data_IF_629731417312
#
_entry.id   IF_629731417312
#
_cell.length_a   1.000
_cell.length_b   1.000
_cell.length_c   1.000
_cell.angle_alpha   90.00
_cell.angle_beta   90.00
_cell.angle_gamma   90.00
#
_symmetry.space_group_name_H-M   'P 1'
#
loop_
_entity.id
_entity.type
_entity.pdbx_description
1 polymer ?
#
# COMPACT_ATOMS: atom_id res chain seq x y z
N UNK A 1 3.60 11.81 -15.77
CA UNK A 1 2.49 10.81 -16.08
C UNK A 1 2.66 10.24 -14.92
N UNK A 2 1.73 9.51 -14.26
CA UNK A 2 1.06 8.81 -12.78
C UNK A 2 0.86 7.39 -13.42
N UNK A 3 0.93 6.67 -11.75
CA UNK A 3 0.73 5.83 -12.11
C UNK A 3 -0.51 5.22 -10.22
N UNK A 4 -1.88 5.29 -10.63
CA UNK A 4 -2.15 4.70 -9.47
C UNK A 4 -2.11 3.18 -8.81
N UNK A 5 -1.67 3.29 -7.80
CA UNK A 5 -1.93 1.84 -7.05
C UNK A 5 -2.27 1.79 -6.10
N UNK A 6 -3.73 0.51 -6.24
CA UNK A 6 -4.25 0.44 -4.91
C UNK A 6 -3.63 -0.51 -4.03
N UNK A 7 -3.18 -0.10 -3.32
CA UNK A 7 -2.86 -0.36 -1.83
C UNK A 7 -3.98 -1.26 -0.76
N UNK A 8 -4.77 -0.43 -0.46
CA UNK A 8 -5.95 -0.87 0.39
C UNK A 8 -5.36 -0.85 1.95
N UNK A 9 -4.56 -1.63 2.05
CA UNK A 9 -3.89 -2.21 3.56
C UNK A 9 -2.61 -2.22 3.52
N UNK A 10 -1.86 -1.93 4.62
CA UNK A 10 -0.15 -2.48 4.83
C UNK A 10 -0.52 -4.00 5.80
N UNK A 11 -1.59 -4.59 6.30
CA UNK A 11 -1.65 -5.77 7.12
C UNK A 11 -2.21 -6.60 5.44
N UNK A 12 -1.65 -7.90 5.41
CA UNK A 12 -1.22 -8.84 4.84
C UNK A 12 -2.47 -9.92 4.89
N UNK A 13 -2.59 -9.95 6.50
CA UNK A 13 -4.09 -10.67 7.24
C UNK A 13 -5.39 -9.95 6.72
N UNK A 14 -5.05 -8.43 5.99
CA UNK A 14 -6.66 -7.71 5.78
C UNK A 14 -6.63 -8.14 4.57
N UNK A 15 -5.75 -7.64 3.83
CA UNK A 15 -5.93 -7.77 2.23
C UNK A 15 -5.79 -9.25 1.91
N UNK A 16 -5.85 -10.46 2.67
CA UNK A 16 -6.20 -11.90 2.47
C UNK A 16 -7.55 -11.93 2.85
N UNK A 17 -8.46 -11.29 3.81
CA UNK A 17 -9.34 -11.43 4.03
C UNK A 17 -10.37 -10.50 3.34
N UNK A 18 -9.91 -9.73 2.58
CA UNK A 18 -10.52 -8.59 1.23
C UNK A 18 -10.65 -9.38 0.04
N UNK A 19 -10.21 -10.65 0.10
CA UNK A 19 -9.60 -11.59 -1.22
C UNK A 19 -8.77 -10.34 -2.20
N UNK A 20 -8.18 -10.02 -1.86
CA UNK A 20 -7.13 -8.98 -2.18
C UNK A 20 -5.95 -9.93 -3.11
N UNK A 21 -5.64 -10.11 -4.73
CA UNK A 21 -4.77 -10.64 -5.01
C UNK A 21 -3.02 -10.02 -5.21
N UNK A 22 -2.92 -9.47 -4.26
CA UNK A 22 -1.32 -8.78 -4.37
C UNK A 22 -1.35 -8.86 -2.79
N UNK A 23 0.24 -8.32 -2.44
CA UNK A 23 0.95 -8.53 -1.10
C UNK A 23 1.11 -7.44 -0.56
N UNK A 24 1.77 -6.97 0.44
CA UNK A 24 1.90 -5.79 0.82
C UNK A 24 3.57 -5.70 0.20
N UNK A 25 4.13 -6.61 -0.30
CA UNK A 25 5.65 -6.78 -0.53
C UNK A 25 5.50 -6.55 -2.08
N UNK A 26 4.01 -6.71 -3.10
CA UNK A 26 3.86 -6.13 -4.27
C UNK A 26 3.52 -4.76 -4.30
N UNK A 27 3.15 -4.11 -3.32
CA UNK A 27 2.97 -3.01 -3.08
C UNK A 27 4.33 -2.27 -3.56
N UNK A 28 5.25 -2.61 -2.56
CA UNK A 28 6.83 -1.94 -2.10
C UNK A 28 7.13 -1.95 -3.61
N UNK A 29 7.23 -3.50 -4.81
CA UNK A 29 8.05 -3.43 -5.30
C UNK A 29 7.23 -2.22 -6.56
N UNK A 30 5.85 -2.33 -6.96
CA UNK A 30 4.96 -1.66 -7.74
C UNK A 30 5.88 0.11 -7.50
N UNK A 31 5.86 0.56 -6.11
CA UNK A 31 5.68 1.72 -5.95
C UNK A 31 7.43 2.26 -6.44
N UNK A 32 8.36 1.36 -6.18
CA UNK A 32 9.69 1.23 -6.36
C UNK A 32 9.94 1.50 -7.92
N UNK A 33 9.73 0.33 -8.75
CA UNK A 33 9.57 0.00 -10.01
C UNK A 33 8.60 1.93 -10.86
N UNK A 34 7.81 2.03 -10.32
CA UNK A 34 7.07 3.65 -10.83
C UNK A 34 7.89 4.32 -10.73
N UNK A 35 8.83 5.01 -9.63
CA UNK A 35 9.63 6.03 -9.58
C UNK A 35 10.92 5.59 -10.31
N UNK A 36 11.50 4.35 -9.72
CA UNK A 36 12.65 4.20 -11.25
C UNK A 36 12.38 4.56 -12.57
N UNK A 37 11.02 4.42 -12.92
CA UNK A 37 10.96 4.64 -14.38
C UNK A 37 10.50 6.14 -14.64
N UNK A 38 10.74 7.43 -13.75
CA UNK A 38 10.10 8.40 -13.45
C UNK A 38 8.91 9.12 -13.56
N UNK A 39 8.03 8.07 -13.21
CA UNK A 39 6.27 7.96 -13.32
C UNK A 39 6.35 8.56 -11.43
N UNK A 40 5.02 9.12 -11.26
CA UNK A 40 4.78 9.37 -10.20
C UNK A 40 3.70 8.07 -9.81
N UNK A 41 4.03 8.07 -8.17
CA UNK A 41 3.43 6.78 -8.12
C UNK A 41 2.59 7.61 -6.92
N UNK A 42 0.88 7.10 -6.96
CA UNK A 42 0.14 7.45 -6.46
C UNK A 42 -0.38 5.98 -5.56
N UNK A 43 -0.95 6.25 -4.42
CA UNK A 43 -1.09 5.06 -3.60
C UNK A 43 -2.71 5.17 -2.82
N UNK A 44 -3.32 4.49 -3.17
CA UNK A 44 -4.51 4.26 -2.26
C UNK A 44 -4.65 3.17 -0.80
N UNK A 45 -5.20 3.91 -0.13
CA UNK A 45 -5.79 3.40 0.88
C UNK A 45 -6.88 3.23 1.46
N UNK A 46 -7.67 2.35 2.25
CA UNK A 46 -8.87 2.23 2.72
C UNK A 46 -8.73 1.95 4.06
N UNK A 47 -9.61 2.55 4.92
CA UNK A 47 -9.59 2.68 6.44
C UNK A 47 -10.90 1.88 6.83
N UNK A 48 -11.21 1.43 8.07
CA UNK A 48 -12.48 0.71 8.51
C UNK A 48 -12.47 -0.68 7.78
N UNK A 49 -11.84 -1.25 7.32
CA UNK A 49 -11.89 -2.16 6.52
C UNK A 49 -12.83 -3.81 7.75
N UNK A 50 -13.04 -4.71 7.15
CA UNK A 50 -14.03 -5.59 8.08
C UNK A 50 -12.92 -6.05 8.97
N UNK A 51 -13.02 -6.55 10.21
CA UNK A 51 -11.71 -7.18 11.29
C UNK A 51 -10.76 -6.69 11.09
N UNK A 52 -10.48 -5.34 10.86
CA UNK A 52 -9.24 -4.68 10.73
C UNK A 52 -8.51 -4.31 12.59
N UNK A 53 -7.71 -4.40 13.19
CA UNK A 53 -6.81 -4.31 14.47
C UNK A 53 -6.44 -3.41 14.42
N UNK A 54 -6.33 -2.73 15.79
CA UNK A 54 -5.25 -1.79 15.87
C UNK A 54 -3.74 -1.89 15.26
N UNK A 55 -3.35 -2.96 15.35
CA UNK A 55 -2.21 -3.60 15.09
C UNK A 55 -2.06 -3.43 13.32
N UNK A 56 -3.21 -3.85 13.06
CA UNK A 56 -3.29 -3.87 11.06
C UNK A 56 -3.40 -2.30 10.63
N UNK A 57 -3.87 -1.45 11.37
CA UNK A 57 -3.41 0.01 11.07
C UNK A 57 -2.34 0.66 11.50
N UNK A 58 -1.99 -0.04 12.34
CA UNK A 58 0.04 0.61 12.43
C UNK A 58 0.45 0.31 11.40
N UNK A 59 -0.21 -1.15 11.02
CA UNK A 59 0.95 -2.05 9.86
C UNK A 59 0.72 -1.15 8.27
N UNK A 60 -0.89 -0.54 8.96
CA UNK A 60 -0.69 0.53 7.14
C UNK A 60 -0.42 1.94 7.35
N UNK A 61 -0.22 2.52 8.37
CA UNK A 61 0.33 3.69 8.85
C UNK A 61 2.11 3.45 8.61
N UNK A 62 2.09 2.16 8.95
CA UNK A 62 3.82 2.35 8.68
C UNK A 62 4.43 2.06 6.87
N UNK A 63 3.25 1.39 6.25
CA UNK A 63 3.40 1.32 4.48
C UNK A 63 3.39 2.49 4.13
N UNK A 64 2.44 3.26 4.86
CA UNK A 64 2.22 4.28 4.36
C UNK A 64 3.42 5.95 4.21
N UNK A 65 3.71 5.68 5.77
CA UNK A 65 5.29 6.28 6.16
C UNK A 65 6.57 5.52 4.95
N UNK A 66 6.60 4.70 5.17
CA UNK A 66 7.54 4.05 3.87
C UNK A 66 7.58 4.29 2.61
N UNK A 67 6.07 4.20 2.18
CA UNK A 67 5.99 4.63 0.39
C UNK A 67 6.17 6.06 0.11
N UNK A 68 6.11 7.26 1.29
CA UNK A 68 5.92 8.51 1.63
C UNK A 68 7.34 8.65 1.44
N UNK A 69 8.45 7.89 2.17
CA UNK A 69 10.17 8.55 2.17
C UNK A 69 10.42 7.68 0.90
N UNK A 70 9.89 6.88 0.12
CA UNK A 70 10.48 6.47 -1.58
C UNK A 70 10.07 7.45 -2.27
N UNK A 71 9.17 8.47 -2.34
CA UNK A 71 8.86 9.17 -2.95
C UNK A 71 6.99 9.30 -3.55
N UNK A 72 6.06 8.54 -3.14
CA UNK A 72 4.84 8.15 -3.47
C UNK A 72 4.46 9.12 -2.67
N UNK A 73 3.09 9.61 -3.18
CA UNK A 73 1.77 10.11 -2.81
C UNK A 73 0.82 9.76 -2.71
#
# INVERSE_FOLDING_TARGET
DNITIGAQSGSQKILDLCNRGHSVKAVYKAVELTIENGLSANVDFIFSLPNETEEDIDLTIKLMKDLSGMGAS
#
